data_IF_484896553741
#
_entry.id   IF_484896553741
#
_cell.length_a   1.000
_cell.length_b   1.000
_cell.length_c   1.000
_cell.angle_alpha   90.00
_cell.angle_beta   90.00
_cell.angle_gamma   90.00
#
_symmetry.space_group_name_H-M   'P 1'
#
loop_
_entity.id
_entity.type
_entity.pdbx_description
1 polymer ?
#
# COMPACT_ATOMS: atom_id res chain seq x y z
N UNK A 1 7.64 21.36 -36.80
CA UNK A 1 8.43 22.56 -36.71
C UNK A 1 9.13 21.91 -35.27
N UNK A 2 10.37 22.48 -35.21
CA UNK A 2 11.01 22.49 -34.24
C UNK A 2 12.09 23.53 -33.95
N UNK A 3 11.88 23.39 -32.09
CA UNK A 3 12.12 25.15 -31.66
C UNK A 3 13.40 24.82 -30.88
N UNK A 4 13.95 24.08 -30.86
CA UNK A 4 15.33 23.00 -30.29
C UNK A 4 15.92 21.90 -31.31
N UNK A 5 17.08 21.93 -30.81
CA UNK A 5 17.88 20.90 -31.86
C UNK A 5 17.31 19.30 -31.83
N UNK A 6 16.62 19.12 -30.36
CA UNK A 6 15.77 17.62 -30.22
C UNK A 6 14.38 17.88 -30.56
N UNK A 7 14.10 18.84 -30.60
CA UNK A 7 12.04 19.48 -30.57
C UNK A 7 11.81 20.24 -30.34
N UNK A 8 10.38 20.29 -30.04
CA UNK A 8 9.65 21.48 -29.65
C UNK A 8 9.93 21.37 -28.28
N UNK A 9 10.07 23.09 -27.64
CA UNK A 9 9.48 23.38 -26.12
C UNK A 9 9.00 24.43 -26.36
N UNK A 10 7.83 23.95 -25.30
CA UNK A 10 6.89 25.25 -24.86
C UNK A 10 6.90 25.99 -23.44
N UNK A 11 6.35 27.29 -23.17
CA UNK A 11 6.27 27.11 -21.59
C UNK A 11 5.04 26.80 -21.49
N UNK A 12 4.58 25.51 -20.39
CA UNK A 12 3.44 24.80 -20.06
C UNK A 12 3.55 25.12 -18.80
N UNK A 13 1.78 26.02 -18.06
CA UNK A 13 1.16 26.06 -16.89
C UNK A 13 0.49 24.89 -16.39
N UNK A 14 1.42 24.05 -15.85
CA UNK A 14 1.01 22.92 -15.21
C UNK A 14 0.75 23.66 -13.35
N UNK A 15 -0.49 23.11 -12.87
CA UNK A 15 -0.71 23.40 -11.30
C UNK A 15 0.27 22.30 -10.74
N UNK A 16 0.97 22.53 -9.38
CA UNK A 16 2.22 21.75 -8.94
C UNK A 16 1.45 20.66 -8.40
N UNK A 17 0.41 20.73 -7.97
CA UNK A 17 -0.34 19.66 -7.05
C UNK A 17 -0.39 18.43 -8.13
N UNK A 18 -1.09 19.16 -9.28
CA UNK A 18 -1.42 17.98 -10.19
C UNK A 18 -0.44 17.22 -10.68
N UNK A 19 1.07 18.01 -11.20
CA UNK A 19 2.04 17.42 -11.76
C UNK A 19 2.66 16.64 -10.62
N UNK A 20 3.01 16.97 -9.27
CA UNK A 20 3.56 15.99 -8.35
C UNK A 20 2.67 14.47 -7.76
N UNK A 21 1.14 15.18 -7.83
CA UNK A 21 0.26 14.22 -7.92
C UNK A 21 0.41 12.91 -9.23
N UNK A 22 0.74 13.40 -10.44
CA UNK A 22 1.11 12.18 -11.53
C UNK A 22 2.19 11.48 -11.62
N UNK A 23 3.25 12.65 -11.06
CA UNK A 23 4.94 12.15 -11.08
C UNK A 23 4.66 11.32 -10.16
N UNK A 24 3.92 11.09 -8.35
CA UNK A 24 4.34 9.99 -7.78
C UNK A 24 3.19 9.16 -7.98
N UNK A 25 1.90 9.27 -9.08
CA UNK A 25 1.46 8.46 -9.65
C UNK A 25 1.90 6.89 -10.59
N UNK A 26 2.89 7.52 -10.85
CA UNK A 26 3.47 6.87 -12.32
C UNK A 26 4.85 6.07 -11.61
N UNK A 27 5.58 6.90 -10.73
CA UNK A 27 6.51 6.58 -9.77
C UNK A 27 5.91 5.05 -8.60
N UNK A 28 4.56 5.30 -9.01
CA UNK A 28 4.38 4.27 -7.45
C UNK A 28 3.20 2.56 -8.26
N UNK A 29 2.58 3.52 -9.40
CA UNK A 29 1.88 2.03 -9.94
C UNK A 29 2.59 1.61 -11.36
N UNK A 30 3.01 2.73 -12.19
CA UNK A 30 3.93 2.75 -13.17
C UNK A 30 2.81 3.23 -14.54
N UNK A 31 1.86 3.92 -14.07
CA UNK A 31 0.74 4.62 -15.17
C UNK A 31 0.49 6.41 -14.73
N UNK A 32 0.23 6.70 -15.50
CA UNK A 32 0.14 8.30 -15.31
C UNK A 32 -0.49 9.29 -16.24
N UNK A 33 -1.49 10.32 -16.14
CA UNK A 33 -2.22 10.86 -17.27
C UNK A 33 -1.52 11.34 -18.12
N UNK A 34 -1.57 11.19 -19.57
CA UNK A 34 -0.87 11.72 -20.82
C UNK A 34 -0.73 13.26 -20.94
N UNK A 35 0.47 13.90 -20.43
CA UNK A 35 -0.04 15.38 -20.34
C UNK A 35 0.25 15.96 -21.99
N UNK A 36 0.27 14.99 -22.87
CA UNK A 36 0.35 15.96 -23.99
C UNK A 36 -1.13 15.72 -24.71
N UNK A 37 -1.90 15.05 -23.67
CA UNK A 37 -3.38 15.15 -24.58
C UNK A 37 -4.33 16.32 -24.03
N UNK A 38 -4.78 17.03 -25.09
CA UNK A 38 -5.42 18.11 -24.86
C UNK A 38 -7.01 17.81 -24.30
N UNK A 39 -7.44 16.23 -23.86
CA UNK A 39 -8.70 16.25 -23.43
C UNK A 39 -8.28 15.47 -21.88
N UNK A 40 -6.84 15.40 -21.40
CA UNK A 40 -6.71 14.72 -20.19
C UNK A 40 -7.00 13.38 -19.63
N UNK A 41 -7.68 12.89 -20.54
CA UNK A 41 -8.80 11.46 -20.61
C UNK A 41 -7.69 10.22 -21.21
N UNK A 42 -6.13 10.15 -21.85
CA UNK A 42 -5.44 9.68 -21.95
C UNK A 42 -4.76 8.94 -20.92
N UNK A 43 -4.72 7.64 -20.80
CA UNK A 43 -3.44 7.13 -19.81
C UNK A 43 -2.00 6.92 -20.60
N UNK A 44 -0.95 6.93 -20.18
CA UNK A 44 0.34 6.23 -20.41
C UNK A 44 0.92 5.26 -19.76
N UNK A 45 2.04 4.13 -19.51
CA UNK A 45 2.77 3.33 -18.67
C UNK A 45 1.60 2.15 -19.09
N UNK A 46 2.06 1.62 -17.31
CA UNK A 46 1.27 0.12 -17.58
C UNK A 46 -0.41 -0.05 -17.09
N UNK A 47 -0.88 -0.39 -18.44
CA UNK A 47 -2.05 -0.50 -18.34
C UNK A 47 -3.03 -1.99 -17.32
N UNK A 48 -2.45 -2.90 -17.07
CA UNK A 48 -2.54 -3.87 -16.14
C UNK A 48 -2.93 -3.52 -14.67
N UNK A 49 -1.91 -2.54 -14.58
CA UNK A 49 -1.85 -1.85 -13.17
C UNK A 49 -2.84 -0.75 -13.21
N UNK A 50 -3.00 -0.23 -14.03
CA UNK A 50 -4.33 0.95 -14.23
C UNK A 50 -5.79 0.56 -14.22
N UNK A 51 -5.90 -0.87 -14.65
CA UNK A 51 -7.13 -1.28 -14.46
C UNK A 51 -7.22 -2.42 -13.20
N UNK A 52 -6.29 -2.70 -12.55
CA UNK A 52 -6.31 -3.32 -11.35
C UNK A 52 -6.47 -2.34 -10.38
N UNK A 53 -6.17 -1.08 -10.54
CA UNK A 53 -6.66 0.03 -9.18
C UNK A 53 -7.54 0.82 -9.64
N UNK A 54 -8.26 1.00 -10.81
CA UNK A 54 -9.42 1.53 -11.31
C UNK A 54 -8.96 3.21 -11.63
N UNK A 55 -8.20 3.51 -12.26
CA UNK A 55 -6.98 4.76 -12.41
C UNK A 55 -6.80 5.64 -11.17
N UNK A 56 -6.20 5.20 -9.91
CA UNK A 56 -6.96 6.07 -8.87
C UNK A 56 -5.23 6.86 -8.88
N UNK A 57 -5.44 7.73 -8.27
CA UNK A 57 -4.05 8.15 -8.06
C UNK A 57 -3.42 8.09 -6.63
N UNK A 58 -2.46 8.44 -6.28
CA UNK A 58 -1.87 7.96 -4.96
C UNK A 58 -2.54 8.84 -4.02
N UNK A 59 -3.16 9.90 -4.27
CA UNK A 59 -3.38 11.07 -3.09
C UNK A 59 -4.90 10.66 -3.02
N UNK A 60 -5.90 10.10 -4.30
CA UNK A 60 -7.35 9.63 -3.90
C UNK A 60 -7.30 7.99 -3.72
N UNK A 61 -7.06 7.94 -2.24
CA UNK A 61 -6.93 6.76 -1.86
C UNK A 61 -8.29 6.33 -1.06
N UNK A 62 -9.25 5.85 -1.89
CA UNK A 62 -10.47 5.67 -1.14
C UNK A 62 -10.68 5.53 0.75
N UNK A 63 -11.61 6.24 1.23
CA UNK A 63 -11.67 6.00 2.75
C UNK A 63 -11.72 4.71 3.50
N UNK A 64 -12.09 3.65 2.76
CA UNK A 64 -11.91 2.11 3.27
C UNK A 64 -10.25 1.79 3.41
N UNK A 65 -9.60 2.08 2.33
CA UNK A 65 -8.37 1.76 2.27
C UNK A 65 -7.34 2.75 3.50
N UNK A 66 -7.73 3.67 3.39
CA UNK A 66 -6.96 4.32 4.29
C UNK A 66 -6.55 4.07 5.50
N UNK A 67 -7.81 4.07 6.33
CA UNK A 67 -8.00 2.92 7.64
C UNK A 67 -7.14 1.76 7.66
N UNK A 68 -7.11 1.30 6.77
CA UNK A 68 -6.10 -0.10 6.79
C UNK A 68 -5.10 0.28 6.49
N UNK A 69 -4.40 1.40 5.90
CA UNK A 69 -3.26 2.35 5.58
C UNK A 69 -2.87 2.49 7.23
N UNK A 70 -3.29 3.18 7.21
CA UNK A 70 -3.20 4.17 9.10
C UNK A 70 -3.04 2.77 9.97
N UNK A 71 -3.77 1.96 9.86
CA UNK A 71 -3.43 0.50 11.03
C UNK A 71 -2.10 -0.10 10.83
N UNK A 72 -1.86 -0.38 9.42
CA UNK A 72 -0.62 -0.92 9.24
C UNK A 72 0.66 -0.55 9.41
N UNK A 73 1.28 0.77 9.12
CA UNK A 73 1.71 1.62 9.39
C UNK A 73 2.05 1.76 11.20
N UNK A 74 0.80 1.96 11.78
CA UNK A 74 1.02 1.93 13.21
C UNK A 74 1.55 0.40 13.69
N UNK A 75 1.39 -0.55 12.87
CA UNK A 75 1.57 -2.14 13.33
C UNK A 75 3.37 -1.99 13.43
N UNK A 76 3.45 -1.40 11.90
CA UNK A 76 5.13 -1.43 11.51
C UNK A 76 6.05 -0.74 12.52
N UNK A 77 5.52 0.63 13.24
CA UNK A 77 6.33 1.49 13.97
C UNK A 77 6.46 1.08 15.12
N UNK A 78 5.50 0.23 15.86
CA UNK A 78 5.22 -0.79 16.55
C UNK A 78 6.88 -1.92 16.67
N UNK A 79 6.50 -2.74 15.43
CA UNK A 79 7.29 -3.87 15.12
C UNK A 79 8.82 -3.30 14.80
N UNK A 80 9.16 -1.90 14.49
CA UNK A 80 10.28 -1.43 14.42
C UNK A 80 10.80 -0.70 15.71
N UNK A 81 9.98 -0.17 16.72
CA UNK A 81 9.99 0.02 17.94
C UNK A 81 11.03 -1.25 18.50
N UNK A 82 10.41 -2.64 18.33
CA UNK A 82 10.48 -3.30 19.21
C UNK A 82 12.11 -4.79 17.95
N UNK A 83 12.21 -3.81 18.06
CA UNK A 83 13.83 -4.89 16.88
C UNK A 83 14.50 -5.16 17.53
N UNK A 84 14.30 -6.63 17.59
CA UNK A 84 15.94 -7.86 17.43
C UNK A 84 15.76 -8.78 19.17
N UNK A 85 14.93 -9.58 18.97
CA UNK A 85 15.75 -10.56 19.25
C UNK A 85 14.31 -12.14 19.74
N UNK A 86 14.20 -12.82 18.35
CA UNK A 86 14.02 -14.29 18.70
C UNK A 86 13.99 -14.94 17.03
N UNK A 87 15.06 -15.28 16.63
CA UNK A 87 15.08 -16.08 15.96
C UNK A 87 14.39 -17.62 16.45
N UNK A 88 13.40 -17.80 16.21
CA UNK A 88 12.55 -18.79 16.54
C UNK A 88 11.18 -19.28 15.02
N UNK A 89 12.11 -19.76 14.21
CA UNK A 89 10.92 -20.24 13.04
C UNK A 89 10.32 -21.40 14.32
N UNK A 90 9.02 -21.15 14.99
CA UNK A 90 7.79 -21.81 14.99
C UNK A 90 7.15 -22.22 13.66
N UNK A 91 6.86 -23.01 12.85
CA UNK A 91 5.88 -23.75 12.13
C UNK A 91 4.44 -23.01 12.67
N UNK A 92 3.67 -22.33 11.98
CA UNK A 92 2.23 -22.19 12.17
C UNK A 92 1.55 -23.57 12.91
N UNK A 93 1.80 -25.02 13.17
CA UNK A 93 1.63 -25.84 13.41
C UNK A 93 1.63 -26.12 15.39
N UNK A 94 2.84 -24.80 15.56
CA UNK A 94 2.82 -25.34 17.25
C UNK A 94 2.29 -24.14 17.92
N UNK A 95 1.91 -22.77 17.25
CA UNK A 95 1.63 -21.93 17.39
C UNK A 95 -0.56 -22.82 17.40
N UNK A 96 -0.88 -23.89 16.79
CA UNK A 96 -2.38 -24.01 17.27
C UNK A 96 -2.31 -25.12 18.91
N UNK A 97 -0.96 -25.93 18.07
CA UNK A 97 -1.02 -26.80 19.94
C UNK A 97 -0.71 -26.09 20.96
N UNK A 98 -0.26 -24.72 20.83
CA UNK A 98 0.07 -24.23 22.10
C UNK A 98 -1.42 -23.45 22.54
N UNK A 99 -2.16 -22.69 21.68
CA UNK A 99 -3.33 -22.12 22.27
C UNK A 99 -4.21 -23.74 22.76
N UNK A 100 -4.38 -25.01 21.76
CA UNK A 100 -4.91 -26.17 22.36
C UNK A 100 -5.03 -26.43 23.97
N UNK A 101 -3.60 -26.31 23.93
CA UNK A 101 -3.19 -26.88 25.81
C UNK A 101 -3.29 -25.85 26.01
N UNK A 102 -3.28 -24.46 26.26
CA UNK A 102 -3.22 -23.81 26.73
C UNK A 102 -5.42 -23.39 27.41
N UNK A 103 -6.14 -23.83 26.50
CA UNK A 103 -7.62 -24.07 26.01
C UNK A 103 -7.55 -25.31 27.17
N UNK A 104 -7.31 -26.31 26.89
CA UNK A 104 -7.15 -27.88 27.73
C UNK A 104 -7.19 -27.33 29.33
N UNK A 105 -5.59 -26.71 28.99
CA UNK A 105 -5.30 -26.12 30.85
C UNK A 105 -6.12 -25.36 31.35
N UNK A 106 -6.97 -24.24 31.22
CA UNK A 106 -7.96 -23.66 31.28
C UNK A 106 -9.27 -24.18 31.67
N UNK A 107 -9.57 -25.15 30.96
CA UNK A 107 -10.67 -26.40 30.83
C UNK A 107 -10.78 -27.19 32.05
N UNK A 108 -9.66 -27.84 32.28
CA UNK A 108 -9.29 -28.54 33.34
C UNK A 108 -8.97 -27.86 34.69
N UNK A 109 -8.69 -26.70 34.59
CA UNK A 109 -8.99 -25.70 35.91
C UNK A 109 -9.92 -25.32 36.48
N UNK A 110 -10.87 -25.19 35.19
CA UNK A 110 -12.40 -24.38 35.54
C UNK A 110 -12.54 -25.87 36.19
N UNK A 111 -12.93 -26.59 35.92
CA UNK A 111 -13.12 -28.67 36.29
C UNK A 111 -13.58 -28.18 37.54
N UNK A 112 -11.97 -28.09 37.97
CA UNK A 112 -11.42 -28.71 39.28
C UNK A 112 -11.89 -27.62 40.54
N UNK A 113 -12.52 -26.50 39.49
CA UNK A 113 -12.57 -25.54 41.17
C UNK A 113 -13.95 -25.03 41.34
N UNK A 114 -14.60 -25.80 40.10
CA UNK A 114 -16.41 -25.29 40.28
C UNK A 114 -16.99 -26.80 39.90
N UNK A 115 -16.61 -27.87 40.13
CA UNK A 115 -17.14 -29.32 40.39
C UNK A 115 -16.58 -29.77 41.91
#
# INVERSE_FOLDING_TARGET
MRNHKLGFVEDASFESFIFDEQYNTFHKYGYAVDPSSSAGYNYIGDFEALQKNDAVSVYNIPQHEQKKKRKIEKRNELEEAEGVDDDMDLDGLGFFEFIFLKFMLFYYFMYKKFG
#
